data_IF_622008053393
#
_entry.id   IF_622008053393
#
_cell.length_a   1.000
_cell.length_b   1.000
_cell.length_c   1.000
_cell.angle_alpha   90.00
_cell.angle_beta   90.00
_cell.angle_gamma   90.00
#
_symmetry.space_group_name_H-M   'P 1'
#
loop_
_entity.id
_entity.type
_entity.pdbx_description
1 polymer ?
#
# COMPACT_ATOMS: atom_id res chain seq x y z
N UNK A 1 0.06 -1.68 -14.74
CA UNK A 1 -0.79 -2.02 -14.07
C UNK A 1 -1.00 -0.95 -12.78
N UNK A 2 -2.08 -0.24 -12.44
CA UNK A 2 -1.82 0.62 -11.52
C UNK A 2 -2.22 -0.71 -10.32
N UNK A 3 -1.57 0.16 -8.71
CA UNK A 3 -1.46 -0.85 -7.58
C UNK A 3 -2.67 -0.46 -6.67
N UNK A 4 -2.56 0.91 -6.78
CA UNK A 4 -4.08 1.63 -5.88
C UNK A 4 -4.80 2.10 -6.46
N UNK A 5 -6.24 2.32 -6.10
CA UNK A 5 -7.59 2.66 -6.63
C UNK A 5 -7.75 3.92 -5.88
N UNK A 6 -8.52 4.87 -6.12
CA UNK A 6 -9.19 5.70 -5.33
C UNK A 6 -10.15 5.26 -4.62
N UNK A 7 -9.91 5.72 -3.09
CA UNK A 7 -10.46 5.77 -2.24
C UNK A 7 -9.63 4.74 -0.88
N UNK A 8 -8.36 4.28 -1.85
CA UNK A 8 -7.32 3.08 -0.82
C UNK A 8 -6.44 4.89 0.24
N UNK A 9 -6.69 3.76 1.54
CA UNK A 9 -5.66 4.41 2.30
C UNK A 9 -4.71 3.76 2.14
N UNK A 10 -3.09 4.74 2.14
CA UNK A 10 -2.34 4.76 1.99
C UNK A 10 -1.67 5.45 3.19
N UNK A 11 -0.14 5.25 3.00
CA UNK A 11 0.86 5.47 3.94
C UNK A 11 2.32 6.19 3.24
N UNK A 12 2.70 7.28 3.60
CA UNK A 12 4.14 7.42 2.54
C UNK A 12 5.31 6.88 3.62
N UNK A 13 6.14 6.46 2.43
CA UNK A 13 7.48 5.54 3.42
C UNK A 13 8.31 6.13 2.29
N UNK A 14 9.57 6.90 2.32
CA UNK A 14 10.44 7.13 1.92
C UNK A 14 11.40 6.05 2.26
N UNK A 15 12.36 5.82 1.09
CA UNK A 15 13.59 4.93 0.84
C UNK A 15 14.38 5.16 2.11
N UNK A 16 14.79 4.68 3.31
CA UNK A 16 15.78 4.69 3.81
C UNK A 16 16.86 4.30 3.50
N UNK A 17 17.95 4.87 4.16
CA UNK A 17 19.55 4.96 3.64
C UNK A 17 20.10 5.22 4.73
N UNK A 18 21.52 4.60 5.00
CA UNK A 18 22.32 4.89 5.78
C UNK A 18 23.63 6.02 5.33
N UNK A 19 23.51 7.51 6.17
CA UNK A 19 24.21 7.99 5.84
C UNK A 19 25.59 7.68 5.93
N UNK A 20 26.61 8.61 5.00
CA UNK A 20 28.49 8.68 5.21
C UNK A 20 28.32 7.88 6.69
N UNK A 21 27.57 9.01 7.27
CA UNK A 21 28.08 8.56 9.24
C UNK A 21 27.73 7.48 9.78
N UNK A 22 26.71 6.45 9.03
CA UNK A 22 26.20 5.63 9.89
C UNK A 22 24.74 5.91 10.19
N UNK A 23 24.14 6.97 10.07
CA UNK A 23 22.37 7.68 10.85
C UNK A 23 21.72 6.67 9.27
N UNK A 24 20.77 6.34 10.37
CA UNK A 24 19.46 5.92 9.19
C UNK A 24 18.48 7.36 9.05
N UNK A 25 18.28 7.73 7.84
CA UNK A 25 17.24 8.91 7.46
C UNK A 25 16.48 8.00 6.29
N UNK A 26 15.82 9.07 5.65
CA UNK A 26 15.90 9.31 4.39
C UNK A 26 16.57 8.82 3.54
N UNK A 27 17.02 8.09 2.22
CA UNK A 27 18.30 8.38 1.89
C UNK A 27 18.68 9.38 1.01
N UNK A 28 19.72 10.06 1.00
CA UNK A 28 20.41 11.73 0.59
C UNK A 28 19.86 11.65 -0.81
N UNK A 29 19.68 10.76 -1.30
CA UNK A 29 18.93 11.25 -2.80
C UNK A 29 18.11 11.48 -3.31
N UNK A 30 17.17 11.20 -2.23
CA UNK A 30 15.62 11.78 -1.96
C UNK A 30 15.47 12.86 -1.22
N UNK A 31 15.94 13.21 -0.28
CA UNK A 31 15.98 14.19 0.86
C UNK A 31 15.24 15.39 0.41
N UNK A 32 15.97 15.95 -0.81
CA UNK A 32 14.87 17.01 -1.64
C UNK A 32 13.92 16.99 -2.03
N UNK A 33 13.12 15.86 -2.30
CA UNK A 33 11.92 15.16 -2.63
C UNK A 33 10.94 16.05 -2.47
N UNK A 34 10.11 16.84 -2.95
CA UNK A 34 8.84 17.05 -2.16
C UNK A 34 7.88 15.77 -1.45
N UNK A 35 7.93 14.78 -1.67
CA UNK A 35 7.64 13.37 -1.20
C UNK A 35 8.07 13.08 0.22
N UNK A 36 9.24 13.57 0.41
CA UNK A 36 9.81 13.31 1.72
C UNK A 36 9.54 13.87 3.00
N UNK A 37 8.91 15.51 2.54
CA UNK A 37 8.11 16.30 3.58
C UNK A 37 6.80 15.49 3.99
N UNK A 38 6.45 13.92 3.62
CA UNK A 38 5.42 13.36 4.38
C UNK A 38 5.65 12.40 4.84
N UNK A 39 6.84 11.65 4.66
CA UNK A 39 6.95 10.60 4.94
C UNK A 39 6.36 10.32 6.39
N UNK A 40 6.03 9.00 6.60
CA UNK A 40 5.07 8.40 7.88
C UNK A 40 3.59 9.29 7.48
N UNK A 41 3.56 10.34 6.97
CA UNK A 41 1.82 10.45 6.70
C UNK A 41 1.06 9.55 5.87
N UNK A 42 -0.24 9.26 6.92
CA UNK A 42 -1.14 8.75 5.97
C UNK A 42 -2.55 9.30 5.18
N UNK A 43 -2.61 9.16 4.21
CA UNK A 43 -3.90 9.63 3.37
C UNK A 43 -4.66 9.00 2.53
N UNK A 44 -5.51 9.28 2.01
CA UNK A 44 -6.20 8.57 0.59
C UNK A 44 -6.21 8.95 -0.56
N UNK A 45 -6.06 8.25 -1.61
CA UNK A 45 -6.15 7.95 -2.63
C UNK A 45 -7.10 8.51 -3.47
N UNK A 46 -6.93 9.96 -4.20
CA UNK A 46 -8.11 10.83 -4.72
C UNK A 46 -7.97 10.80 -6.49
N UNK A 47 -6.82 10.31 -6.76
CA UNK A 47 -6.60 10.43 -7.89
C UNK A 47 -5.30 9.73 -8.99
N UNK A 48 -5.41 8.98 -9.93
CA UNK A 48 -4.39 8.31 -10.61
C UNK A 48 -4.24 9.05 -11.95
N UNK A 49 -2.80 9.41 -11.46
CA UNK A 49 -2.35 9.34 -13.64
C UNK A 49 -1.08 8.11 -14.00
N UNK A 50 -1.81 7.28 -14.59
CA UNK A 50 -1.06 5.81 -15.16
C UNK A 50 0.04 6.43 -16.27
N UNK A 51 0.22 7.75 -17.20
CA UNK A 51 0.80 8.18 -18.00
C UNK A 51 1.56 9.16 -17.65
N UNK A 52 1.74 9.37 -16.68
CA UNK A 52 3.21 10.96 -16.26
C UNK A 52 3.83 10.67 -16.94
N UNK A 53 4.74 11.91 -17.18
CA UNK A 53 6.14 12.19 -17.93
C UNK A 53 6.69 11.49 -18.01
N UNK A 54 7.10 10.86 -17.41
CA UNK A 54 8.42 9.55 -17.17
C UNK A 54 7.63 7.60 -17.04
N UNK A 55 6.55 8.06 -16.98
CA UNK A 55 6.10 6.84 -17.35
C UNK A 55 6.16 5.78 -15.97
N UNK A 56 6.31 6.90 -14.74
CA UNK A 56 6.21 5.76 -13.46
C UNK A 56 4.59 6.75 -13.25
N UNK A 57 3.54 5.67 -12.93
CA UNK A 57 2.36 6.00 -11.95
C UNK A 57 2.36 7.08 -11.02
N UNK A 58 1.43 7.81 -11.12
CA UNK A 58 1.27 9.20 -9.97
C UNK A 58 0.37 9.00 -9.61
N UNK A 59 -0.11 8.79 -7.76
CA UNK A 59 -1.25 9.01 -7.05
C UNK A 59 -1.71 9.51 -6.35
N UNK A 60 -2.74 10.73 -6.71
CA UNK A 60 -2.60 11.97 -5.57
C UNK A 60 -3.31 11.33 -4.48
N UNK A 61 -2.53 12.20 -3.46
CA UNK A 61 -2.79 11.29 -2.14
C UNK A 61 -3.56 12.63 -1.75
N UNK A 62 -4.66 12.63 -0.71
CA UNK A 62 -5.30 13.84 0.49
C UNK A 62 -4.86 13.73 1.71
N UNK A 63 -4.41 13.96 2.86
CA UNK A 63 -4.25 13.55 4.04
C UNK A 63 -5.00 14.26 4.98
N UNK A 64 -5.97 15.30 4.62
CA UNK A 64 -6.47 16.21 4.93
C UNK A 64 -7.61 15.40 6.25
N UNK A 65 -8.24 14.29 5.92
CA UNK A 65 -8.98 12.84 6.99
C UNK A 65 -7.84 12.68 8.13
N UNK A 66 -6.82 13.04 7.93
CA UNK A 66 -5.87 11.51 8.54
C UNK A 66 -5.20 12.25 9.87
N UNK A 67 -5.22 11.84 11.05
CA UNK A 67 -4.24 12.32 12.37
C UNK A 67 -2.92 12.28 11.66
N UNK A 68 -2.22 13.86 10.89
CA UNK A 68 -1.04 13.54 10.76
C UNK A 68 -0.23 14.95 11.14
N UNK A 69 -1.53 15.13 12.38
CA UNK A 69 -0.72 16.49 13.51
C UNK A 69 0.99 16.98 13.80
N UNK A 70 1.18 15.74 13.91
CA UNK A 70 3.03 15.20 14.66
C UNK A 70 3.72 15.49 13.67
N UNK A 71 3.34 15.26 12.26
CA UNK A 71 4.31 15.58 10.80
C UNK A 71 4.57 16.28 10.51
N UNK A 72 3.81 17.67 10.78
CA UNK A 72 4.18 19.35 10.16
C UNK A 72 4.25 19.00 8.84
N UNK A 73 3.04 18.25 7.97
CA UNK A 73 3.24 18.52 6.31
C UNK A 73 2.58 20.06 5.79
N UNK A 74 3.39 19.88 4.96
CA UNK A 74 3.31 21.53 4.14
C UNK A 74 1.76 22.13 3.74
N UNK A 75 1.01 20.88 3.42
CA UNK A 75 0.36 21.05 2.57
C UNK A 75 -0.81 19.77 2.52
N UNK A 76 -2.25 20.02 2.05
CA UNK A 76 -3.39 18.40 2.22
C UNK A 76 -3.61 17.62 1.13
N UNK A 77 -3.02 17.65 -0.21
CA UNK A 77 -2.92 17.14 -0.83
C UNK A 77 -1.49 17.35 -1.99
N UNK A 78 -1.17 15.61 -2.24
CA UNK A 78 0.03 15.48 -3.41
C UNK A 78 0.17 14.41 -4.18
N UNK A 79 0.87 14.93 -5.30
CA UNK A 79 1.06 13.61 -6.33
C UNK A 79 2.33 12.66 -5.69
N UNK A 80 2.45 11.48 -5.43
CA UNK A 80 3.37 10.60 -5.20
C UNK A 80 3.45 9.40 -5.97
N UNK A 81 4.59 8.93 -5.80
CA UNK A 81 5.30 7.74 -6.91
C UNK A 81 4.58 6.59 -5.71
N UNK A 82 4.28 5.54 -6.85
CA UNK A 82 3.99 4.00 -6.16
C UNK A 82 4.87 3.63 -5.40
N UNK A 83 5.68 3.12 -5.40
CA UNK A 83 7.01 2.76 -5.04
C UNK A 83 7.19 3.34 -3.38
N UNK A 84 6.55 5.17 -3.34
CA UNK A 84 6.93 5.58 -1.72
C UNK A 84 5.59 5.56 -1.16
N UNK A 85 4.47 4.76 -1.88
CA UNK A 85 3.32 4.31 -0.76
C UNK A 85 3.32 2.95 -0.36
N UNK A 86 2.43 2.95 0.33
CA UNK A 86 1.84 1.61 1.49
C UNK A 86 0.68 1.34 1.36
N UNK A 87 -0.01 0.44 1.24
CA UNK A 87 -1.32 0.36 1.63
C UNK A 87 -1.20 0.17 3.30
N UNK A 88 -2.21 0.97 4.18
CA UNK A 88 -2.49 0.89 5.58
C UNK A 88 -3.44 -0.41 6.05
N UNK A 89 -4.25 -0.71 5.20
CA UNK A 89 -4.92 -1.98 5.46
C UNK A 89 -4.20 -2.88 4.72
N UNK A 90 -3.92 -4.50 5.64
CA UNK A 90 -3.92 -5.49 4.44
C UNK A 90 -4.93 -5.79 3.36
N UNK A 91 -4.60 -5.01 2.11
CA UNK A 91 -5.56 -6.12 1.39
C UNK A 91 -6.34 -7.38 1.61
N UNK A 92 -7.45 -7.70 1.97
CA UNK A 92 -7.48 -9.03 2.41
C UNK A 92 -7.40 -9.80 0.92
N UNK A 93 -6.76 -10.94 0.96
CA UNK A 93 -6.93 -12.06 -0.04
C UNK A 93 -8.31 -11.97 -0.61
N UNK A 94 -8.71 -11.38 -1.62
CA UNK A 94 -9.86 -11.58 -2.58
C UNK A 94 -10.26 -13.15 -2.54
N UNK A 95 -10.84 -13.94 -1.40
CA UNK A 95 -11.29 -15.15 -1.74
C UNK A 95 -12.09 -15.46 -3.01
N UNK A 96 -12.17 -15.70 -4.17
CA UNK A 96 -13.02 -16.59 -4.71
C UNK A 96 -14.00 -17.00 -4.58
N UNK A 97 -15.49 -16.78 -4.85
CA UNK A 97 -16.06 -17.69 -4.42
C UNK A 97 -16.16 -19.30 -4.66
N UNK A 98 -15.21 -19.29 -5.85
CA UNK A 98 -15.35 -20.82 -6.44
C UNK A 98 -14.09 -21.57 -5.03
N UNK A 99 -13.52 -21.11 -4.72
CA UNK A 99 -12.25 -21.50 -3.64
C UNK A 99 -12.70 -21.96 -1.90
N UNK A 100 -14.21 -21.21 -1.88
CA UNK A 100 -14.81 -21.89 -0.64
C UNK A 100 -15.74 -23.27 -1.11
N UNK A 101 -16.09 -23.86 -2.62
CA UNK A 101 -16.66 -24.45 -3.08
C UNK A 101 -15.92 -26.25 -3.06
N UNK A 102 -14.52 -26.06 -3.56
CA UNK A 102 -13.87 -26.54 -3.55
C UNK A 102 -12.97 -27.48 -1.78
N UNK A 103 -13.16 -26.55 -0.91
CA UNK A 103 -12.87 -26.93 0.49
C UNK A 103 -13.94 -27.99 1.21
N UNK A 104 -15.30 -27.92 0.52
CA UNK A 104 -16.47 -28.51 0.79
C UNK A 104 -16.32 -30.17 0.33
N UNK A 105 -15.77 -30.52 -0.49
CA UNK A 105 -16.62 -31.33 -1.72
C UNK A 105 -15.68 -32.92 -1.25
N UNK A 106 -14.41 -32.74 -0.04
CA UNK A 106 -13.58 -34.06 0.22
C UNK A 106 -14.28 -34.29 1.72
N UNK A 107 -15.04 -35.41 1.83
CA UNK A 107 -15.32 -35.76 3.21
C UNK A 107 -16.54 -36.56 3.70
N UNK A 108 -17.27 -37.61 3.34
CA UNK A 108 -17.81 -38.87 3.51
C UNK A 108 -18.44 -39.86 3.21
N UNK A 109 -18.26 -40.85 2.87
CA UNK A 109 -18.88 -42.09 3.13
C UNK A 109 -17.65 -42.91 3.98
N UNK A 110 -18.25 -43.11 4.79
CA UNK A 110 -17.39 -44.38 6.39
C UNK A 110 -18.35 -46.07 5.68
N UNK A 111 -17.79 -46.88 6.07
CA UNK A 111 -17.85 -47.73 6.28
C UNK A 111 -19.30 -49.15 6.30
N UNK A 112 -19.14 -49.88 6.18
CA UNK A 112 -18.72 -50.90 7.00
C UNK A 112 -18.59 -52.47 6.90
N UNK A 113 -17.85 -53.30 8.10
CA UNK A 113 -17.28 -54.33 7.41
C UNK A 113 -18.46 -55.92 7.22
N UNK A 114 -17.73 -57.17 6.19
CA UNK A 114 -18.36 -58.03 6.74
C UNK A 114 -17.29 -59.43 6.23
N UNK A 115 -17.32 -60.53 7.24
CA UNK A 115 -16.27 -61.52 6.86
C UNK A 115 -17.67 -62.60 5.90
N UNK A 116 -16.28 -63.32 5.24
CA UNK A 116 -16.57 -64.78 4.78
C UNK A 116 -15.24 -65.35 4.15
#
# INVERSE_FOLDING_TARGET
MARFESGDEVKVRMPRGKSKRGVMGISVMYTTSQEAKFDGATGTVTGIDPRSALGIPLYLVDFSGHDNSRLGIPWQAQWMREEWIVPTQEKAPVIQPRDDEAAAGMGRTSQPGQSS
#
